data_IF_933400964742
#
_entry.id   IF_933400964742
#
_cell.length_a   1.000
_cell.length_b   1.000
_cell.length_c   1.000
_cell.angle_alpha   90.00
_cell.angle_beta   90.00
_cell.angle_gamma   90.00
#
_symmetry.space_group_name_H-M   'P 1'
#
loop_
_entity.id
_entity.type
_entity.pdbx_description
1 polymer ?
#
# COMPACT_ATOMS: atom_id res chain seq x y z
N UNK A 1 -6.84 16.64 5.59
CA UNK A 1 -6.16 15.82 6.95
C UNK A 1 -5.06 15.34 5.83
N UNK A 2 -3.55 15.48 7.04
CA UNK A 2 -2.23 14.97 6.24
C UNK A 2 -2.24 13.29 7.00
N UNK A 3 -2.10 12.45 5.85
CA UNK A 3 -1.62 10.83 6.84
C UNK A 3 -0.33 10.85 7.67
N UNK A 4 -0.05 10.59 8.58
CA UNK A 4 1.56 10.53 9.38
C UNK A 4 2.23 9.54 8.20
N UNK A 5 3.24 9.65 7.86
CA UNK A 5 4.36 8.44 7.32
C UNK A 5 4.06 7.12 8.12
N UNK A 6 3.78 6.72 9.30
CA UNK A 6 3.47 5.73 9.96
C UNK A 6 1.89 5.41 9.62
N UNK A 7 1.02 6.11 9.74
CA UNK A 7 0.04 5.38 9.15
C UNK A 7 -0.16 5.21 7.55
N UNK A 8 0.77 5.80 6.83
CA UNK A 8 1.05 5.36 5.77
C UNK A 8 1.63 4.70 5.04
N UNK A 9 2.61 3.94 6.14
CA UNK A 9 3.00 2.58 6.10
C UNK A 9 2.57 1.82 6.82
N UNK A 10 1.58 1.52 7.59
CA UNK A 10 0.46 0.62 7.90
C UNK A 10 -0.64 0.56 6.63
N UNK A 11 -0.96 1.55 6.17
CA UNK A 11 -1.84 1.55 5.16
C UNK A 11 -1.58 0.67 3.83
N UNK A 12 0.04 1.22 3.50
CA UNK A 12 0.81 0.18 2.26
C UNK A 12 0.60 -0.84 2.63
N UNK A 13 1.06 -1.61 4.02
CA UNK A 13 1.06 -3.05 4.08
C UNK A 13 -0.05 -3.97 3.89
N UNK A 14 -1.58 -3.21 4.77
CA UNK A 14 -2.81 -3.33 4.85
C UNK A 14 -3.13 -3.51 2.98
N UNK A 15 -3.15 -2.66 2.20
CA UNK A 15 -3.09 -2.58 1.14
C UNK A 15 -2.79 -3.89 -0.07
N UNK A 16 -1.50 -4.12 0.41
CA UNK A 16 -0.64 -4.78 -0.32
C UNK A 16 -1.20 -6.48 -0.24
N UNK A 17 -1.41 -6.81 1.28
CA UNK A 17 -1.91 -7.86 2.27
C UNK A 17 -3.42 -8.17 1.21
N UNK A 18 -4.14 -6.79 1.30
CA UNK A 18 -5.53 -7.36 0.48
C UNK A 18 -5.37 -7.76 -1.08
N UNK A 19 -4.55 -6.85 -1.58
CA UNK A 19 -4.46 -7.17 -3.01
C UNK A 19 -4.01 -8.55 -3.47
N UNK A 20 -2.31 -9.00 -2.62
CA UNK A 20 -2.66 -10.39 -2.61
C UNK A 20 -3.06 -11.25 -2.22
N UNK A 21 -3.95 -11.46 -1.32
CA UNK A 21 -4.83 -11.94 -0.90
C UNK A 21 -5.90 -12.17 -2.00
N UNK A 22 -6.40 -11.07 -2.95
CA UNK A 22 -7.22 -11.10 -3.58
C UNK A 22 -6.58 -12.21 -5.17
N UNK A 23 -5.40 -11.91 -5.30
CA UNK A 23 -5.14 -12.46 -6.47
C UNK A 23 -4.26 -14.24 -5.65
N UNK A 24 -4.72 -14.10 -4.84
CA UNK A 24 -4.47 -15.82 -4.19
C UNK A 24 -3.11 -16.23 -3.97
N UNK A 25 -2.39 -14.67 -3.13
CA UNK A 25 -0.75 -15.14 -3.67
C UNK A 25 0.01 -14.74 -1.88
N UNK A 26 0.44 -15.79 -0.94
CA UNK A 26 0.60 -15.18 0.31
C UNK A 26 1.93 -14.22 0.04
N UNK A 27 2.07 -12.71 0.64
CA UNK A 27 3.06 -11.85 1.29
C UNK A 27 3.43 -11.81 2.81
N UNK A 28 4.40 -11.97 3.02
CA UNK A 28 5.06 -11.59 4.44
C UNK A 28 4.73 -9.85 4.20
N UNK A 29 3.45 -9.30 5.45
CA UNK A 29 3.28 -7.83 5.73
C UNK A 29 4.47 -6.96 6.25
N UNK A 30 5.29 -8.12 6.68
CA UNK A 30 6.81 -7.17 7.56
C UNK A 30 7.69 -6.91 6.69
N UNK A 31 7.56 -7.47 5.59
CA UNK A 31 8.65 -7.40 3.97
C UNK A 31 8.28 -6.79 2.99
N UNK A 32 7.07 -6.11 3.24
CA UNK A 32 6.80 -5.57 1.57
C UNK A 32 7.28 -4.85 0.95
N UNK A 33 7.83 -3.44 2.15
CA UNK A 33 8.77 -2.52 1.78
C UNK A 33 9.79 -2.92 1.46
N UNK A 34 10.41 -4.08 2.05
CA UNK A 34 11.99 -4.56 1.41
C UNK A 34 11.94 -5.58 0.21
N UNK A 35 10.76 -6.04 -0.32
CA UNK A 35 10.27 -7.10 -0.87
C UNK A 35 11.16 -7.36 -2.41
N UNK A 36 12.10 -7.60 -2.58
CA UNK A 36 12.24 -8.19 -3.87
C UNK A 36 11.61 -8.77 -4.86
N UNK A 37 9.89 -8.81 -4.52
CA UNK A 37 9.35 -10.02 -5.55
C UNK A 37 8.67 -9.03 -6.29
N UNK A 38 8.60 -9.22 -7.30
CA UNK A 38 7.79 -8.16 -8.57
C UNK A 38 6.77 -7.77 -8.70
N UNK A 39 6.20 -9.12 -8.03
CA UNK A 39 4.21 -8.77 -7.54
C UNK A 39 4.22 -7.99 -6.29
N UNK A 40 4.51 -7.97 -5.17
CA UNK A 40 4.76 -7.50 -4.30
C UNK A 40 4.77 -5.95 -4.17
N UNK A 41 5.95 -5.58 -5.54
CA UNK A 41 6.24 -3.78 -5.46
C UNK A 41 5.41 -3.75 -6.73
N UNK A 42 4.63 -4.28 -7.25
CA UNK A 42 3.82 -3.65 -8.34
C UNK A 42 2.39 -3.53 -7.29
N UNK A 43 2.04 -4.57 -6.13
CA UNK A 43 0.53 -4.05 -5.42
C UNK A 43 1.14 -3.05 -4.54
N UNK A 44 2.68 -2.75 -4.36
CA UNK A 44 2.92 -1.58 -3.04
C UNK A 44 2.56 -0.08 -4.25
N UNK A 45 3.25 -0.15 -5.29
CA UNK A 45 3.41 0.79 -5.98
C UNK A 45 1.66 1.55 -6.78
N UNK A 46 0.60 0.16 -6.74
CA UNK A 46 -0.88 0.18 -6.15
C UNK A 46 -1.14 1.22 -5.19
N UNK A 47 -1.07 0.69 -3.94
CA UNK A 47 -1.37 0.98 -2.69
C UNK A 47 -0.50 2.50 -2.46
N UNK A 48 0.65 2.88 -2.99
CA UNK A 48 0.84 4.19 -2.98
C UNK A 48 0.00 5.19 -3.78
N UNK A 49 0.10 4.76 -5.07
CA UNK A 49 -1.00 5.47 -6.30
C UNK A 49 -2.09 5.97 -5.46
N UNK A 50 -3.23 4.53 -5.20
CA UNK A 50 -4.29 4.79 -4.09
C UNK A 50 -4.40 5.97 -2.87
N UNK A 51 -3.74 5.73 -2.11
CA UNK A 51 -3.36 6.93 -0.96
C UNK A 51 -3.06 7.70 -1.43
N UNK A 52 -2.40 8.29 -2.44
CA UNK A 52 -1.98 9.77 -2.91
C UNK A 52 -3.04 10.41 -3.24
N UNK A 53 -3.72 9.69 -4.01
CA UNK A 53 -5.33 9.79 -4.51
C UNK A 53 -6.25 10.41 -3.69
N UNK A 54 -6.51 9.53 -2.59
CA UNK A 54 -7.22 9.61 -1.73
C UNK A 54 -6.96 11.03 -0.45
N UNK A 55 -5.86 10.98 -0.01
CA UNK A 55 -4.79 12.66 -0.07
C UNK A 55 -5.32 13.39 -0.55
N UNK A 56 -5.10 13.28 -1.82
CA UNK A 56 -5.11 14.82 -2.62
C UNK A 56 -7.07 14.67 -2.66
N UNK A 57 -7.60 14.02 -2.51
CA UNK A 57 -9.38 14.39 -2.80
C UNK A 57 -9.54 14.96 -1.10
N UNK A 58 -8.78 14.69 -0.29
CA UNK A 58 -8.99 15.22 1.10
C UNK A 58 -8.49 16.45 1.58
N UNK A 59 -7.92 16.64 1.10
CA UNK A 59 -6.90 17.99 0.94
C UNK A 59 -7.57 19.21 -0.41
N UNK A 60 -7.95 18.65 -1.34
CA UNK A 60 -8.60 19.53 -2.20
C UNK A 60 -10.12 19.89 -2.12
N UNK A 61 -10.88 19.18 -0.49
CA UNK A 61 -11.79 20.10 -0.01
C UNK A 61 -11.62 20.37 1.34
#
# INVERSE_FOLDING_TARGET
MKISAIQRHELERELVTILAQYEGFEVNPNTIHTSSNPRTKRWLELAKQLINSVEQVICDN
#
